data_IF_432530502147
#
_entry.id   IF_432530502147
#
_cell.length_a   1.000
_cell.length_b   1.000
_cell.length_c   1.000
_cell.angle_alpha   90.00
_cell.angle_beta   90.00
_cell.angle_gamma   90.00
#
_symmetry.space_group_name_H-M   'P 1'
#
loop_
_entity.id
_entity.type
_entity.pdbx_description
1 polymer ?
#
# COMPACT_ATOMS: atom_id res chain seq x y z
N UNK A 1 11.83 -1.42 13.75
CA UNK A 1 12.36 -0.54 12.46
C UNK A 1 11.82 0.67 12.13
N UNK A 2 11.15 0.29 11.60
CA UNK A 2 9.81 1.08 10.80
C UNK A 2 8.79 2.16 12.09
N UNK A 3 9.00 1.85 13.45
CA UNK A 3 7.68 1.84 13.80
C UNK A 3 8.97 3.31 14.48
N UNK A 4 10.27 3.24 14.85
CA UNK A 4 10.74 4.54 15.33
C UNK A 4 11.03 5.34 14.45
N UNK A 5 11.24 5.33 12.83
CA UNK A 5 10.71 5.94 11.77
C UNK A 5 9.61 7.22 11.81
N UNK A 6 8.84 6.22 12.29
CA UNK A 6 7.44 6.62 12.40
C UNK A 6 7.28 8.10 13.18
N UNK A 7 8.41 8.15 14.28
CA UNK A 7 8.02 8.85 15.57
C UNK A 7 8.86 10.01 14.69
N UNK A 8 9.67 10.20 13.89
CA UNK A 8 10.65 11.35 13.82
C UNK A 8 9.87 11.83 11.52
N UNK A 9 9.31 11.55 11.37
CA UNK A 9 8.79 11.39 9.86
C UNK A 9 7.16 11.38 9.73
N UNK A 10 6.89 12.45 9.49
CA UNK A 10 5.30 12.25 9.09
C UNK A 10 5.10 11.08 8.32
N UNK A 11 4.03 9.98 9.15
CA UNK A 11 3.87 8.76 8.34
C UNK A 11 3.38 8.93 7.21
N UNK A 12 2.34 9.89 6.89
CA UNK A 12 1.99 10.27 5.46
C UNK A 12 2.74 10.66 4.60
N UNK A 13 3.74 11.56 4.25
CA UNK A 13 4.90 11.27 3.81
C UNK A 13 5.79 10.78 3.21
N UNK A 14 6.17 9.59 4.00
CA UNK A 14 6.54 8.03 3.59
C UNK A 14 5.94 7.20 3.30
N UNK A 15 4.88 7.45 3.20
CA UNK A 15 3.62 6.29 2.57
C UNK A 15 3.54 7.33 0.68
N UNK A 16 3.55 8.55 0.54
CA UNK A 16 3.55 8.93 -0.39
C UNK A 16 4.62 8.56 -1.26
N UNK A 17 6.01 8.73 -0.57
CA UNK A 17 7.07 8.51 -1.75
C UNK A 17 7.15 7.10 -2.03
N UNK A 18 6.99 6.26 -0.94
CA UNK A 18 6.68 4.60 -1.14
C UNK A 18 5.68 4.56 -2.39
N UNK A 19 4.52 5.13 -2.29
CA UNK A 19 3.52 5.17 -3.69
C UNK A 19 4.39 5.15 -4.41
N UNK A 20 5.04 6.27 -5.06
CA UNK A 20 5.40 7.43 -6.19
C UNK A 20 6.56 6.24 -6.67
N UNK A 21 7.49 5.67 -6.15
CA UNK A 21 8.68 4.35 -6.35
C UNK A 21 7.82 3.23 -6.61
N UNK A 22 6.64 2.76 -6.08
CA UNK A 22 6.29 1.52 -6.72
C UNK A 22 5.17 1.48 -7.65
N UNK A 23 4.79 3.31 -7.78
CA UNK A 23 4.28 3.04 -9.20
C UNK A 23 4.95 3.28 -10.52
N UNK A 24 6.50 3.96 -10.41
CA UNK A 24 7.60 3.75 -11.15
C UNK A 24 7.74 2.02 -11.48
N UNK A 25 7.88 1.59 -9.87
CA UNK A 25 8.20 -0.13 -10.53
C UNK A 25 7.05 -0.76 -11.13
N UNK A 26 5.92 -0.51 -10.61
CA UNK A 26 5.12 -1.27 -11.75
C UNK A 26 4.88 -1.01 -13.36
N UNK A 27 5.55 0.00 -13.38
CA UNK A 27 5.31 0.19 -15.38
C UNK A 27 6.76 -0.51 -15.76
N UNK A 28 7.24 -0.33 -14.79
CA UNK A 28 9.03 -1.70 -15.47
C UNK A 28 8.82 -3.26 -14.93
N UNK A 29 8.08 -3.51 -14.18
CA UNK A 29 7.34 -4.81 -14.07
C UNK A 29 7.21 -5.86 -15.18
N UNK A 30 6.57 -5.65 -16.23
CA UNK A 30 6.24 -6.70 -16.91
C UNK A 30 7.53 -7.11 -17.71
N UNK A 31 8.36 -5.30 -18.10
CA UNK A 31 9.50 -5.72 -18.85
C UNK A 31 10.55 -6.66 -17.95
N UNK A 32 10.66 -6.46 -16.99
CA UNK A 32 11.35 -7.19 -15.50
C UNK A 32 10.51 -9.03 -15.72
N UNK A 33 9.30 -9.08 -15.84
CA UNK A 33 8.99 -10.48 -15.53
C UNK A 33 9.03 -10.93 -17.19
N UNK A 34 9.20 -10.38 -18.09
CA UNK A 34 9.44 -11.00 -19.81
C UNK A 34 10.89 -11.61 -20.07
N UNK A 35 11.77 -10.85 -19.49
CA UNK A 35 13.60 -11.26 -19.80
C UNK A 35 13.58 -12.30 -18.47
N UNK A 36 12.85 -12.66 -17.61
CA UNK A 36 12.87 -13.69 -16.11
C UNK A 36 14.10 -14.99 -17.02
N UNK A 37 15.72 -14.67 -16.40
CA UNK A 37 16.22 -16.02 -17.07
C UNK A 37 16.92 -16.78 -16.11
N UNK A 38 16.22 -16.31 -14.80
CA UNK A 38 17.19 -16.35 -13.29
C UNK A 38 16.08 -16.05 -12.39
N UNK A 39 16.61 -17.81 -11.45
CA UNK A 39 15.13 -17.32 -9.99
C UNK A 39 16.11 -16.49 -9.23
N UNK A 40 17.15 -16.20 -9.06
CA UNK A 40 17.75 -14.48 -8.28
C UNK A 40 17.25 -13.38 -8.84
N UNK A 41 16.94 -13.41 -10.38
CA UNK A 41 15.66 -12.12 -10.28
C UNK A 41 14.53 -12.25 -9.75
N UNK A 42 13.83 -13.28 -9.51
CA UNK A 42 12.53 -13.18 -9.00
C UNK A 42 12.31 -12.60 -7.45
N UNK A 43 13.68 -13.33 -7.01
CA UNK A 43 14.09 -12.94 -5.62
C UNK A 43 14.07 -11.73 -4.91
N UNK A 44 14.68 -10.71 -5.85
CA UNK A 44 14.95 -9.35 -5.80
C UNK A 44 14.23 -8.71 -6.20
N UNK A 45 12.60 -9.06 -7.56
CA UNK A 45 11.71 -8.27 -7.11
C UNK A 45 10.67 -8.80 -6.29
N UNK A 46 10.98 -9.52 -5.68
CA UNK A 46 9.87 -9.96 -4.21
C UNK A 46 10.91 -8.94 -3.30
N UNK A 47 11.97 -9.06 -3.00
CA UNK A 47 12.24 -8.12 -2.10
C UNK A 47 11.84 -6.81 -1.96
N UNK A 48 12.12 -6.17 -3.26
CA UNK A 48 11.56 -4.82 -3.79
C UNK A 48 10.54 -4.50 -3.36
N UNK A 49 9.17 -5.06 -3.86
CA UNK A 49 7.72 -5.53 -3.52
C UNK A 49 7.81 -5.41 -2.30
N UNK A 50 8.72 -6.44 -1.28
CA UNK A 50 8.22 -6.02 0.22
C UNK A 50 9.03 -5.19 1.06
N UNK A 51 9.93 -4.34 0.84
CA UNK A 51 10.32 -3.04 1.20
C UNK A 51 9.66 -1.69 0.88
N UNK A 52 9.01 -1.66 -0.41
CA UNK A 52 7.96 -1.07 -1.34
C UNK A 52 7.16 -0.82 -1.53
N UNK A 53 6.56 -1.92 -1.06
CA UNK A 53 4.59 -2.69 -1.46
C UNK A 53 3.87 -1.68 -0.78
N UNK A 54 2.63 -1.60 -0.74
CA UNK A 54 1.72 -0.40 -0.33
C UNK A 54 1.08 -0.97 1.28
N UNK A 55 2.32 -0.82 1.99
CA UNK A 55 1.41 -1.09 3.56
C UNK A 55 1.17 -0.04 4.02
N UNK A 56 0.44 -0.72 5.06
CA UNK A 56 -0.07 0.33 6.09
C UNK A 56 0.76 0.67 7.09
N UNK A 57 1.90 0.32 7.05
CA UNK A 57 2.71 0.49 7.96
C UNK A 57 3.75 1.39 7.61
N UNK A 58 3.63 3.17 7.99
CA UNK A 58 4.14 3.52 9.43
C UNK A 58 2.93 4.40 9.67
N UNK A 59 1.24 4.25 8.79
CA UNK A 59 0.22 5.12 9.53
C UNK A 59 -0.57 4.39 10.18
N UNK A 60 -0.53 3.28 10.12
CA UNK A 60 -1.58 2.85 11.19
C UNK A 60 -1.92 2.93 12.74
N UNK A 61 -0.89 3.69 13.02
CA UNK A 61 -1.51 4.38 14.16
C UNK A 61 -2.32 5.62 14.24
N UNK A 62 -2.02 6.19 12.85
CA UNK A 62 -2.71 7.63 12.70
C UNK A 62 -4.07 7.08 11.98
N UNK A 63 -4.78 6.25 11.61
CA UNK A 63 -5.78 5.58 11.24
C UNK A 63 -6.52 5.35 12.20
N UNK A 64 -5.79 4.57 13.46
CA UNK A 64 -6.11 4.40 14.91
C UNK A 64 -6.44 5.52 15.31
N UNK A 65 -6.11 6.76 15.53
CA UNK A 65 -6.42 7.93 15.88
C UNK A 65 -7.76 8.26 15.69
N UNK A 66 -8.32 8.14 14.30
CA UNK A 66 -9.74 8.52 14.13
C UNK A 66 -10.93 7.62 14.66
N UNK A 67 -10.49 6.43 15.18
CA UNK A 67 -11.57 5.16 15.55
C UNK A 67 -11.65 5.45 17.13
N UNK A 68 -12.72 5.08 17.64
CA UNK A 68 -13.10 5.32 18.83
C UNK A 68 -12.71 3.92 19.50
N UNK A 69 -11.59 3.83 21.15
CA UNK A 69 -10.92 2.88 21.35
C UNK A 69 -11.62 1.58 21.51
N UNK A 70 -12.62 1.55 21.92
CA UNK A 70 -13.68 0.41 22.15
C UNK A 70 -14.08 -0.77 20.92
N UNK A 71 -14.12 0.42 19.72
CA UNK A 71 -14.12 -0.03 18.65
C UNK A 71 -13.00 -0.47 17.83
N UNK A 72 -11.38 -0.54 18.02
CA UNK A 72 -10.59 0.16 16.82
C UNK A 72 -10.58 -1.68 16.42
N UNK A 73 -10.66 -2.77 17.48
CA UNK A 73 -10.19 -4.17 17.06
C UNK A 73 -10.99 -4.69 16.21
N UNK A 74 -12.52 -4.21 16.40
CA UNK A 74 -13.84 -4.67 15.35
C UNK A 74 -13.43 -4.51 14.07
N UNK A 75 -13.04 -3.12 14.28
CA UNK A 75 -13.68 -2.53 12.74
C UNK A 75 -11.90 -2.67 11.97
N UNK A 76 -10.76 -2.68 12.17
CA UNK A 76 -9.44 -2.71 12.11
C UNK A 76 -9.38 -5.01 11.97
N UNK A 77 -10.00 -5.32 12.28
CA UNK A 77 -9.86 -7.28 11.84
C UNK A 77 -11.38 -6.95 10.41
N UNK A 78 -12.21 -6.42 11.31
CA UNK A 78 -13.45 -6.79 9.75
C UNK A 78 -12.81 -6.30 8.32
N UNK A 79 -11.96 -4.50 8.13
CA UNK A 79 -11.65 -4.06 7.46
C UNK A 79 -10.68 -4.96 6.77
N UNK A 80 -9.84 -5.82 7.30
CA UNK A 80 -8.85 -6.23 7.09
C UNK A 80 -9.47 -8.12 6.32
N UNK A 81 -9.83 -8.51 7.14
CA UNK A 81 -10.92 -10.17 6.93
C UNK A 81 -11.61 -9.30 5.38
N UNK A 82 -12.29 -8.26 5.46
CA UNK A 82 -12.81 -8.05 4.00
C UNK A 82 -12.19 -7.86 2.44
N UNK A 83 -11.16 -7.11 3.16
CA UNK A 83 -9.64 -7.09 2.09
C UNK A 83 -9.09 -8.45 1.94
N UNK A 84 -9.16 -9.22 2.45
CA UNK A 84 -8.54 -10.80 2.30
C UNK A 84 -9.38 -11.72 0.95
N UNK A 85 -10.87 -11.16 1.77
CA UNK A 85 -11.84 -12.33 1.37
C UNK A 85 -12.09 -11.68 -0.50
N UNK A 86 -12.01 -10.09 -0.42
CA UNK A 86 -12.41 -9.43 -1.89
C UNK A 86 -10.70 -9.74 -2.29
N UNK A 87 -9.68 -9.93 -1.92
CA UNK A 87 -8.31 -10.25 -2.73
C UNK A 87 -8.47 -11.69 -3.29
N UNK A 88 -8.79 -12.54 -2.25
CA UNK A 88 -8.45 -14.41 -2.60
C UNK A 88 -9.64 -14.46 -3.70
N UNK A 89 -10.98 -13.62 -3.58
CA UNK A 89 -11.52 -14.00 -4.47
C UNK A 89 -11.28 -13.62 -5.60
N UNK A 90 -10.62 -12.43 -5.98
CA UNK A 90 -9.86 -11.74 -7.49
C UNK A 90 -9.28 -12.43 -7.88
N UNK A 91 -8.38 -13.04 -6.75
CA UNK A 91 -6.75 -13.78 -7.07
C UNK A 91 -7.25 -14.58 -7.88
N UNK A 92 -8.00 -15.72 -6.98
CA UNK A 92 -8.83 -16.98 -7.79
C UNK A 92 -9.26 -17.19 -8.93
N UNK A 93 -10.67 -16.11 -8.97
CA UNK A 93 -10.77 -16.27 -10.27
C UNK A 93 -10.51 -15.14 -11.33
N UNK A 94 -9.72 -14.22 -10.96
CA UNK A 94 -8.97 -13.61 -11.58
C UNK A 94 -7.82 -14.07 -12.68
N UNK A 95 -7.06 -14.66 -11.54
CA UNK A 95 -5.22 -15.44 -12.41
C UNK A 95 -6.23 -15.89 -13.53
N UNK A 96 -7.12 -16.89 -13.49
CA UNK A 96 -6.96 -17.99 -15.05
C UNK A 96 -7.63 -16.90 -16.06
N UNK A 97 -8.52 -15.71 -15.61
CA UNK A 97 -8.50 -14.47 -16.68
C UNK A 97 -7.39 -14.23 -17.22
N UNK A 98 -6.21 -14.00 -16.69
CA UNK A 98 -5.48 -13.28 -16.52
C UNK A 98 -3.96 -13.86 -17.30
N UNK A 99 -3.81 -15.01 -17.22
CA UNK A 99 -3.41 -16.01 -17.91
C UNK A 99 -4.05 -16.12 -19.42
N UNK A 100 -5.28 -16.63 -19.48
CA UNK A 100 -5.99 -16.80 -20.70
C UNK A 100 -5.66 -15.15 -21.75
N UNK A 101 -6.10 -14.32 -21.51
CA UNK A 101 -6.38 -13.08 -22.25
C UNK A 101 -4.80 -11.90 -22.24
N UNK A 102 -4.40 -11.93 -21.45
CA UNK A 102 -3.05 -10.81 -21.24
C UNK A 102 -1.44 -11.28 -20.72
N UNK A 103 -1.87 -12.87 -20.19
CA UNK A 103 -0.13 -14.07 -19.89
C UNK A 103 0.53 -12.58 -19.63
N UNK A 104 1.42 -12.19 -19.08
CA UNK A 104 2.50 -11.55 -18.34
C UNK A 104 1.71 -10.09 -18.50
N UNK A 105 1.07 -9.67 -19.37
CA UNK A 105 0.62 -7.99 -19.15
C UNK A 105 -0.37 -7.99 -18.07
N UNK A 106 -1.13 -9.06 -17.68
CA UNK A 106 -2.09 -9.03 -16.67
C UNK A 106 -2.13 -8.49 -15.84
N UNK A 107 -0.92 -8.78 -15.42
CA UNK A 107 -0.39 -8.11 -13.61
C UNK A 107 -0.33 -6.63 -13.68
N UNK A 108 -0.62 -5.63 -14.39
CA UNK A 108 -0.81 -4.49 -14.90
C UNK A 108 -2.38 -4.07 -14.37
N UNK A 109 -3.14 -5.19 -15.05
CA UNK A 109 -4.37 -4.76 -15.13
C UNK A 109 -5.32 -5.34 -13.03
N UNK A 110 -4.51 -5.62 -12.41
CA UNK A 110 -4.58 -5.31 -11.40
C UNK A 110 -4.13 -4.52 -10.08
N UNK A 111 -2.95 -4.51 -10.89
CA UNK A 111 -1.92 -3.27 -9.89
C UNK A 111 -2.28 -1.93 -10.39
N UNK A 112 -2.85 -1.65 -11.56
CA UNK A 112 -2.68 -0.01 -11.70
C UNK A 112 -4.36 -0.09 -10.49
N UNK A 113 -5.28 -0.53 -10.80
CA UNK A 113 -7.04 0.37 -9.56
C UNK A 113 -6.46 -0.13 -8.62
N UNK A 114 -5.72 -1.04 -8.20
CA UNK A 114 -5.19 -1.37 -6.50
C UNK A 114 -4.28 0.30 -6.15
N UNK A 115 -3.15 0.66 -7.17
CA UNK A 115 -2.32 1.80 -6.54
C UNK A 115 -3.42 2.81 -6.95
N UNK A 116 -4.16 3.19 -7.61
CA UNK A 116 -5.24 4.39 -7.97
C UNK A 116 -6.03 4.62 -6.54
N UNK A 117 -6.49 3.19 -6.29
CA UNK A 117 -7.21 3.33 -4.91
C UNK A 117 -6.60 3.46 -3.75
N UNK A 118 -5.25 3.13 -3.55
CA UNK A 118 -4.53 3.46 -2.62
C UNK A 118 -4.29 4.91 -2.67
N UNK A 119 -4.04 5.39 -3.67
CA UNK A 119 -3.61 6.68 -3.86
C UNK A 119 -4.77 7.83 -3.49
N UNK A 120 -5.68 7.55 -3.84
CA UNK A 120 -6.77 7.96 -3.39
C UNK A 120 -6.86 7.87 -2.02
N UNK A 121 -7.05 7.05 -1.51
CA UNK A 121 -7.07 6.87 0.32
C UNK A 121 -6.20 6.81 1.10
N UNK A 122 -4.96 7.51 0.09
CA UNK A 122 -3.50 8.28 1.06
C UNK A 122 -4.55 9.75 1.22
N UNK A 123 -5.00 10.29 -0.31
CA UNK A 123 -4.85 11.97 -0.27
C UNK A 123 -5.88 12.18 0.65
N UNK A 124 -7.45 10.97 0.71
CA UNK A 124 -8.19 11.31 1.66
C UNK A 124 -8.38 11.55 2.81
N UNK A 125 -7.14 10.76 3.84
CA UNK A 125 -6.81 10.86 4.80
C UNK A 125 -5.64 11.92 5.10
N UNK A 126 -5.07 12.57 3.68
CA UNK A 126 -4.00 14.27 4.09
C UNK A 126 -5.40 14.84 4.07
N UNK A 127 -6.21 14.77 3.55
CA UNK A 127 -7.34 16.05 3.67
C UNK A 127 -7.99 15.75 4.99
N UNK A 128 -8.26 14.82 5.66
CA UNK A 128 -8.92 15.14 7.20
C UNK A 128 -8.06 15.44 8.22
N UNK A 129 -6.73 14.88 7.68
CA UNK A 129 -5.75 15.34 8.77
C UNK A 129 -5.10 16.90 8.93
N UNK A 130 -5.61 17.47 7.70
CA UNK A 130 -5.47 19.00 7.29
C UNK A 130 -7.22 19.98 8.19
N UNK A 131 -7.75 19.28 7.53
CA UNK A 131 -9.20 19.75 8.53
C UNK A 131 -9.44 19.79 10.18
N UNK A 132 -8.70 18.45 10.47
CA UNK A 132 -8.72 18.16 12.16
C UNK A 132 -7.00 19.26 12.62
N UNK A 133 -6.66 20.29 11.69
CA UNK A 133 -5.88 20.81 12.26
C UNK A 133 -4.54 20.14 12.35
N UNK A 134 -4.06 19.18 12.08
CA UNK A 134 -3.11 18.09 12.79
C UNK A 134 -1.79 18.32 11.58
N UNK A 135 -1.63 19.01 10.45
CA UNK A 135 -1.18 18.74 9.25
C UNK A 135 -0.61 20.08 9.01
N UNK A 136 0.61 20.54 8.95
CA UNK A 136 2.20 19.93 9.70
C UNK A 136 2.32 21.41 10.72
N UNK A 137 1.98 21.55 11.90
CA UNK A 137 2.21 22.72 12.74
C UNK A 137 2.78 21.98 14.27
N UNK A 138 2.09 21.30 14.86
CA UNK A 138 1.78 20.65 16.18
C UNK A 138 2.96 19.45 16.29
N UNK A 139 3.23 18.51 15.56
CA UNK A 139 4.57 17.80 16.18
C UNK A 139 5.45 18.23 17.05
N UNK A 140 5.86 19.74 16.99
CA UNK A 140 7.22 20.40 17.04
C UNK A 140 6.89 20.73 18.84
N UNK A 141 6.01 21.20 19.00
CA UNK A 141 5.66 21.79 20.82
C UNK A 141 5.36 20.82 21.47
N UNK A 142 5.60 19.56 21.79
CA UNK A 142 5.95 19.25 22.90
C UNK A 142 6.83 17.89 22.39
N UNK A 143 7.68 18.65 22.89
CA UNK A 143 9.05 17.22 23.37
C UNK A 143 9.88 18.77 23.86
#
# INVERSE_FOLDING_TARGET
>A
MLVYLSCKIYPLKIIKIKLIIFGIFILICPYLLYNLTSPLQVFFIQGFIMLFGCFMSPAFPIFCKYLPVLRRFTYASFSFALSRAAVFTITTFGSILLIIYLDHWGVMVILVPVTLGFWYGVNYFKKLEKEAGNYPEKLFEVY
#
